data_IF_193551806917
#
_entry.id   IF_193551806917
#
_cell.length_a   1.000
_cell.length_b   1.000
_cell.length_c   1.000
_cell.angle_alpha   90.00
_cell.angle_beta   90.00
_cell.angle_gamma   90.00
#
_symmetry.space_group_name_H-M   'P 1'
#
loop_
_entity.id
_entity.type
_entity.pdbx_description
1 polymer ?
#
# COMPACT_ATOMS: atom_id res chain seq x y z
N UNK A 1 11.46 34.05 -0.44
CA UNK A 1 11.98 33.04 -0.49
C UNK A 1 11.03 31.91 -1.55
N UNK A 2 11.10 32.22 -2.90
CA UNK A 2 10.24 31.19 -3.89
C UNK A 2 11.74 30.07 -4.52
N UNK A 3 10.84 29.24 -5.27
CA UNK A 3 11.53 27.91 -5.57
C UNK A 3 11.12 27.12 -4.10
N UNK A 4 10.22 25.85 -4.67
CA UNK A 4 9.67 25.07 -6.50
C UNK A 4 8.21 24.56 -6.34
N UNK A 5 7.72 25.67 -7.20
CA UNK A 5 6.11 25.13 -7.71
C UNK A 5 6.93 24.13 -9.19
N UNK A 6 6.08 23.15 -9.43
CA UNK A 6 6.36 22.63 -10.63
C UNK A 6 7.61 21.35 -10.07
N UNK A 7 7.12 19.86 -9.82
CA UNK A 7 7.39 19.00 -10.08
C UNK A 7 6.47 18.02 -11.21
N UNK A 8 5.55 18.79 -11.25
CA UNK A 8 4.35 18.05 -12.27
C UNK A 8 4.22 18.67 -13.94
N UNK A 9 5.61 19.47 -14.10
CA UNK A 9 6.01 20.01 -15.89
C UNK A 9 6.19 18.43 -16.51
N UNK A 10 6.61 17.29 -15.87
CA UNK A 10 7.30 16.41 -16.47
C UNK A 10 5.85 15.39 -17.10
N UNK A 11 5.19 15.19 -16.22
CA UNK A 11 3.92 14.32 -16.58
C UNK A 11 2.27 14.96 -17.42
N UNK A 12 2.34 16.37 -17.19
CA UNK A 12 0.89 17.22 -17.56
C UNK A 12 0.58 16.31 -18.93
N UNK A 13 1.72 16.09 -19.94
CA UNK A 13 1.15 15.47 -21.22
C UNK A 13 0.72 14.46 -21.09
N UNK A 14 0.54 13.25 -20.02
CA UNK A 14 0.02 11.95 -19.70
C UNK A 14 -1.59 12.31 -18.95
N UNK A 15 -2.06 13.37 -18.91
CA UNK A 15 -3.69 13.29 -18.53
C UNK A 15 -4.59 13.85 -19.02
N UNK A 16 -5.16 13.08 -19.31
CA UNK A 16 -6.74 13.37 -19.92
C UNK A 16 -7.94 12.48 -19.46
N UNK A 17 -8.70 12.49 -20.19
CA UNK A 17 -9.93 11.93 -19.75
C UNK A 17 -9.98 10.39 -19.67
N UNK A 18 -10.36 10.23 -18.40
CA UNK A 18 -9.59 8.51 -17.87
C UNK A 18 -8.57 8.42 -17.38
N UNK A 19 -7.56 9.02 -17.28
CA UNK A 19 -6.28 8.89 -16.82
C UNK A 19 -5.38 10.18 -16.46
N UNK A 20 -5.45 10.49 -14.90
CA UNK A 20 -5.36 12.24 -14.49
C UNK A 20 -4.03 11.39 -13.73
N UNK A 21 -2.78 12.13 -13.31
CA UNK A 21 -1.64 11.78 -12.88
C UNK A 21 -2.60 12.26 -11.03
N UNK A 22 -2.20 12.14 -9.93
CA UNK A 22 -2.18 12.16 -8.74
C UNK A 22 -1.07 12.18 -7.64
N UNK A 23 -0.44 13.92 -8.15
CA UNK A 23 0.58 14.45 -7.35
C UNK A 23 -0.28 14.96 -5.56
N UNK A 24 -0.62 14.22 -5.21
CA UNK A 24 -1.64 14.70 -3.82
C UNK A 24 -2.31 15.42 -3.40
N UNK A 25 -3.40 14.71 -3.45
CA UNK A 25 -4.81 14.22 -1.84
C UNK A 25 -5.65 14.46 -2.60
N UNK A 26 -6.33 12.92 -2.70
CA UNK A 26 -7.89 12.89 -1.58
C UNK A 26 -8.07 13.45 -0.30
N UNK A 27 -8.11 14.83 -0.55
CA UNK A 27 -9.01 15.35 0.68
C UNK A 27 -10.55 14.73 1.04
N UNK A 28 -10.52 13.50 1.77
CA UNK A 28 -11.50 12.89 2.42
C UNK A 28 -10.37 13.34 4.06
N UNK A 29 -10.53 14.56 4.21
CA UNK A 29 -10.43 15.69 5.73
C UNK A 29 -10.48 16.91 5.58
N UNK A 30 -11.39 17.26 5.01
CA UNK A 30 -11.88 19.03 4.92
C UNK A 30 -12.72 19.19 5.58
N UNK A 31 -14.19 18.34 5.97
CA UNK A 31 -15.33 18.26 6.77
C UNK A 31 -14.96 18.48 8.31
N UNK A 32 -15.19 18.83 8.73
CA UNK A 32 -15.42 18.40 10.56
C UNK A 32 -16.66 18.09 10.72
N UNK A 33 -17.45 18.40 10.20
CA UNK A 33 -19.03 17.62 10.41
C UNK A 33 -19.80 16.52 9.34
N UNK A 34 -18.48 16.00 8.76
CA UNK A 34 -19.09 14.92 7.62
C UNK A 34 -18.58 13.43 7.75
N UNK A 35 -19.38 12.74 8.08
CA UNK A 35 -19.13 11.23 8.37
C UNK A 35 -17.69 10.99 7.08
N UNK A 36 -16.46 10.44 7.57
CA UNK A 36 -15.34 10.20 6.77
C UNK A 36 -15.30 8.98 5.73
N UNK A 37 -14.64 9.04 4.95
CA UNK A 37 -14.64 7.60 4.21
C UNK A 37 -13.25 6.87 5.03
N UNK A 38 -13.43 5.58 5.04
CA UNK A 38 -12.03 5.01 5.91
C UNK A 38 -11.76 3.84 4.55
N UNK A 39 -10.37 2.67 4.70
CA UNK A 39 -10.01 1.87 3.83
C UNK A 39 -11.04 0.92 4.63
N UNK A 40 -12.08 0.20 3.70
CA UNK A 40 -13.03 -0.86 3.83
C UNK A 40 -11.93 -2.32 3.36
N UNK A 41 -11.87 -2.03 2.78
CA UNK A 41 -10.65 -3.80 1.98
C UNK A 41 -9.49 -3.25 1.18
N UNK A 42 -8.60 -3.85 0.75
CA UNK A 42 -7.42 -3.83 -0.67
C UNK A 42 -7.40 -4.95 -0.32
N UNK A 43 -6.25 -4.94 -1.95
CA UNK A 43 -5.91 -6.68 -2.50
C UNK A 43 -4.64 -6.84 -2.72
N UNK A 44 -3.59 -7.38 -3.42
CA UNK A 44 -2.04 -7.64 -3.60
C UNK A 44 -2.22 -7.08 -5.44
N UNK A 45 -1.49 -6.46 -5.75
CA UNK A 45 -1.56 -6.37 -7.22
C UNK A 45 -1.46 -7.84 -8.10
N UNK A 46 -2.34 -8.30 -9.12
CA UNK A 46 -1.95 -9.33 -10.10
C UNK A 46 -0.41 -9.24 -10.77
N UNK A 47 -0.22 -8.24 -10.67
CA UNK A 47 1.08 -8.05 -11.85
C UNK A 47 2.64 -8.32 -11.01
N UNK A 48 2.97 -9.50 -11.40
CA UNK A 48 4.44 -10.49 -10.73
C UNK A 48 5.48 -9.77 -10.17
N UNK A 49 5.70 -8.75 -11.09
CA UNK A 49 6.82 -7.57 -10.79
C UNK A 49 6.54 -6.33 -10.46
N UNK A 50 5.55 -5.90 -10.03
CA UNK A 50 5.01 -4.79 -9.21
C UNK A 50 5.97 -4.59 -7.81
N UNK A 51 6.70 -3.56 -7.60
CA UNK A 51 7.19 -3.47 -6.59
C UNK A 51 6.67 -3.00 -5.78
N UNK A 52 5.96 -3.65 -4.61
CA UNK A 52 5.47 -2.81 -3.15
C UNK A 52 5.85 -2.74 -2.23
N UNK A 53 5.26 -1.19 -1.94
CA UNK A 53 5.93 -0.39 -1.03
C UNK A 53 5.73 -0.84 0.78
N UNK A 54 6.86 -0.64 1.31
CA UNK A 54 6.78 -1.05 2.79
C UNK A 54 6.76 0.10 3.36
N UNK A 55 5.85 0.16 4.44
CA UNK A 55 5.15 1.33 5.74
C UNK A 55 5.81 0.48 6.59
N UNK A 56 5.44 1.57 8.02
CA UNK A 56 5.14 1.79 9.38
C UNK A 56 3.65 1.94 9.97
N UNK A 57 2.95 0.81 10.07
CA UNK A 57 1.50 1.34 10.44
C UNK A 57 1.14 0.97 11.75
N UNK A 58 0.65 1.02 12.77
CA UNK A 58 -0.52 0.64 13.29
C UNK A 58 -0.29 -1.09 13.76
N UNK A 59 0.44 -1.90 14.86
CA UNK A 59 -0.12 -3.03 14.77
C UNK A 59 -1.48 -3.69 14.92
N UNK A 60 -2.34 -3.01 15.16
CA UNK A 60 -3.73 -3.85 15.24
C UNK A 60 -4.22 -4.18 13.76
N UNK A 61 -4.67 -5.62 13.87
CA UNK A 61 -5.27 -6.01 12.49
C UNK A 61 -7.09 -5.70 12.55
N UNK A 62 -7.51 -4.56 11.83
CA UNK A 62 -8.87 -4.77 12.01
C UNK A 62 -9.44 -6.27 11.67
N UNK A 63 -10.28 -6.85 12.45
CA UNK A 63 -10.93 -8.25 11.89
C UNK A 63 -11.02 -8.66 10.20
N UNK A 64 -10.95 -7.62 9.24
CA UNK A 64 -11.14 -7.20 7.83
C UNK A 64 -9.80 -7.94 6.98
N UNK A 65 -8.83 -7.10 7.72
CA UNK A 65 -7.73 -7.01 7.69
C UNK A 65 -6.64 -8.35 7.63
N UNK A 66 -6.22 -9.23 6.39
CA UNK A 66 -5.22 -10.06 6.65
C UNK A 66 -3.50 -9.92 7.93
N UNK A 67 -3.96 -10.58 8.75
CA UNK A 67 -3.22 -10.57 9.84
C UNK A 67 -1.11 -10.53 9.53
N UNK A 68 -1.45 -11.69 8.46
CA UNK A 68 0.02 -12.16 7.68
C UNK A 68 0.62 -10.85 6.82
N UNK A 69 0.01 -9.60 6.77
CA UNK A 69 0.51 -8.35 5.82
C UNK A 69 1.71 -7.77 7.29
N UNK A 70 1.55 -7.83 8.33
CA UNK A 70 2.14 -7.96 9.23
C UNK A 70 3.40 -8.48 9.87
N UNK A 71 3.02 -10.02 9.02
CA UNK A 71 4.33 -10.61 9.57
C UNK A 71 5.62 -11.08 8.88
N UNK A 72 6.84 -10.96 8.99
CA UNK A 72 7.49 -11.47 8.61
C UNK A 72 8.46 -12.81 8.99
N UNK A 73 9.33 -13.20 8.39
CA UNK A 73 9.91 -14.02 8.15
C UNK A 73 11.64 -13.91 7.96
N UNK A 74 12.41 -13.86 8.70
CA UNK A 74 14.14 -14.00 8.48
C UNK A 74 14.32 -15.48 8.45
N UNK A 75 15.11 -15.54 6.98
CA UNK A 75 16.02 -16.98 6.99
C UNK A 75 17.22 -16.02 7.22
N UNK A 76 17.96 -16.80 8.34
CA UNK A 76 19.39 -16.49 8.55
C UNK A 76 20.56 -17.49 7.88
N UNK A 77 20.16 -18.25 6.63
CA UNK A 77 20.64 -18.90 6.12
C UNK A 77 20.93 -18.18 4.54
N UNK A 78 20.26 -17.59 3.87
CA UNK A 78 20.07 -16.47 3.14
C UNK A 78 20.65 -15.16 2.93
N UNK A 79 19.83 -14.72 4.32
CA UNK A 79 19.77 -13.28 4.46
C UNK A 79 18.79 -12.51 4.23
N UNK A 80 17.52 -13.12 3.97
CA UNK A 80 15.70 -12.99 3.12
C UNK A 80 15.39 -12.91 4.65
N UNK A 81 14.63 -11.21 4.64
CA UNK A 81 13.49 -10.97 4.96
C UNK A 81 12.15 -11.15 4.30
N UNK A 82 11.45 -12.02 4.44
CA UNK A 82 10.00 -12.22 3.41
C UNK A 82 8.94 -11.91 4.13
N UNK A 83 8.07 -11.48 3.57
CA UNK A 83 6.58 -10.99 3.76
C UNK A 83 5.76 -12.38 4.39
N UNK A 84 4.82 -12.86 5.20
CA UNK A 84 4.36 -14.01 5.61
C UNK A 84 3.09 -14.02 4.78
N UNK A 85 2.52 -12.98 4.27
CA UNK A 85 1.75 -12.63 3.66
C UNK A 85 1.78 -13.53 2.21
N UNK A 86 2.88 -13.06 1.36
CA UNK A 86 3.19 -13.73 -0.46
C UNK A 86 4.54 -13.97 -0.41
N UNK A 87 5.27 -14.57 0.60
CA UNK A 87 6.61 -14.71 0.33
C UNK A 87 7.59 -14.10 -0.25
N UNK A 88 7.36 -13.34 -0.83
CA UNK A 88 8.34 -12.21 -1.30
C UNK A 88 9.21 -11.79 -0.51
N UNK A 89 10.35 -11.17 -0.95
CA UNK A 89 11.38 -10.28 -0.43
C UNK A 89 11.52 -8.82 0.22
N UNK A 90 11.75 -8.43 0.75
CA UNK A 90 12.16 -7.17 1.41
C UNK A 90 13.65 -7.23 0.66
N UNK A 91 13.81 -5.63 -0.08
CA UNK A 91 14.34 -5.50 -1.20
C UNK A 91 14.49 -3.78 -1.04
N UNK A 92 15.90 -3.31 -1.50
CA UNK A 92 16.35 -2.38 -2.07
C UNK A 92 15.65 -2.15 -3.48
N UNK A 93 14.98 -1.09 -3.94
CA UNK A 93 14.61 -0.48 -5.03
C UNK A 93 15.51 -0.71 -5.71
N UNK A 94 15.76 -1.09 -6.97
CA UNK A 94 16.59 -0.88 -8.23
C UNK A 94 18.28 -1.24 -7.91
N UNK A 95 18.63 -1.85 -6.47
CA UNK A 95 20.12 -1.41 -6.10
C UNK A 95 20.64 -0.27 -5.92
N UNK A 96 19.91 0.36 -5.46
CA UNK A 96 20.08 2.02 -5.40
C UNK A 96 21.05 1.72 -3.94
N UNK A 97 21.89 2.54 -3.72
CA UNK A 97 22.81 2.70 -3.05
C UNK A 97 22.73 4.57 -2.73
N UNK A 98 22.27 5.49 -2.83
CA UNK A 98 21.73 6.50 -2.62
C UNK A 98 20.90 6.29 -1.01
N UNK A 99 21.10 7.57 -0.37
CA UNK A 99 20.49 7.74 1.07
C UNK A 99 18.93 8.05 0.43
N UNK A 100 18.52 7.92 1.62
CA UNK A 100 17.12 6.74 1.48
C UNK A 100 16.42 6.65 0.21
N UNK A 101 17.36 5.41 0.07
CA UNK A 101 16.54 4.09 -0.87
C UNK A 101 15.42 3.54 -0.68
N UNK A 102 14.79 3.83 -1.53
CA UNK A 102 13.31 3.14 -1.20
C UNK A 102 13.37 1.46 -0.30
N UNK A 103 12.64 1.02 0.20
CA UNK A 103 12.36 -0.07 0.64
C UNK A 103 10.79 -0.76 0.07
N UNK A 104 11.74 -2.05 -0.59
CA UNK A 104 10.13 -2.39 -1.45
C UNK A 104 10.06 -3.97 -1.34
N UNK A 105 9.01 -4.93 -1.61
CA UNK A 105 8.44 -6.39 -1.64
C UNK A 105 8.51 -6.64 -2.69
N UNK A 106 9.35 -7.40 -3.32
CA UNK A 106 9.78 -8.21 -4.60
C UNK A 106 10.32 -10.04 -5.22
N UNK A 107 10.13 -9.97 -6.12
CA UNK A 107 9.87 -11.79 -5.96
C UNK A 107 11.65 -11.78 -5.90
N UNK A 108 11.72 -13.00 -4.41
CA UNK A 108 13.09 -13.32 -4.28
C UNK A 108 14.18 -14.32 -5.43
N UNK A 109 14.84 -13.55 -5.66
CA UNK A 109 16.23 -13.98 -6.46
C UNK A 109 17.64 -13.94 -6.01
N UNK A 110 17.50 -14.68 -5.41
CA UNK A 110 18.36 -14.68 -4.49
C UNK A 110 19.96 -15.90 -4.66
N UNK A 111 20.94 -15.24 -5.04
CA UNK A 111 22.34 -15.72 -5.51
C UNK A 111 22.47 -15.67 -7.13
N UNK A 112 21.01 -15.29 -7.48
CA UNK A 112 21.05 -15.17 -9.34
C UNK A 112 21.34 -14.29 -10.32
N UNK A 113 22.61 -14.70 -10.36
CA UNK A 113 23.92 -13.98 -11.17
C UNK A 113 23.13 -13.28 -12.52
N UNK A 114 21.71 -13.50 -13.04
CA UNK A 114 21.05 -12.80 -13.82
C UNK A 114 20.34 -12.27 -13.77
N UNK A 115 19.84 -11.55 -12.67
CA UNK A 115 19.15 -10.35 -11.32
C UNK A 115 19.96 -9.22 -10.92
N UNK A 116 19.04 -8.40 -10.86
CA UNK A 116 19.82 -7.16 -10.60
C UNK A 116 20.47 -7.14 -9.39
N UNK A 117 22.17 -6.44 -9.19
CA UNK A 117 22.59 -6.53 -8.08
C UNK A 117 22.75 -8.45 -7.61
N UNK A 118 22.55 -9.54 -8.39
CA UNK A 118 23.22 -10.66 -8.14
C UNK A 118 21.91 -11.09 -7.24
N UNK A 119 21.14 -10.54 -6.89
CA UNK A 119 20.00 -10.26 -5.68
C UNK A 119 20.20 -10.10 -4.07
N UNK A 120 21.82 -9.21 -4.04
CA UNK A 120 22.30 -8.37 -3.07
C UNK A 120 21.44 -7.61 -2.44
N UNK A 121 20.62 -7.05 -3.17
CA UNK A 121 19.60 -5.78 -2.60
C UNK A 121 18.36 -6.28 -1.84
N UNK A 122 18.46 -7.54 -1.48
CA UNK A 122 17.37 -8.73 -0.73
C UNK A 122 18.10 -9.36 0.35
N UNK A 123 19.31 -9.43 0.38
CA UNK A 123 19.91 -9.83 1.63
C UNK A 123 20.13 -8.75 2.54
N UNK A 124 19.86 -9.28 3.93
CA UNK A 124 19.99 -8.45 5.50
C UNK A 124 20.92 -9.19 6.17
N UNK A 125 21.62 -8.61 7.09
CA UNK A 125 21.68 -9.23 8.09
C UNK A 125 21.13 -8.50 9.51
N UNK A 126 20.21 -9.58 10.19
CA UNK A 126 19.36 -9.06 11.19
C UNK A 126 20.41 -9.13 12.51
N UNK A 127 20.72 -8.02 13.34
CA UNK A 127 21.53 -8.29 15.18
C UNK A 127 20.46 -8.04 15.97
N UNK A 128 20.27 -9.31 16.62
CA UNK A 128 19.23 -9.30 17.78
C UNK A 128 19.53 -8.12 19.42
N UNK A 129 21.20 -8.24 19.27
CA UNK A 129 21.43 -7.74 20.48
C UNK A 129 21.85 -6.08 20.19
N UNK A 130 21.55 -5.74 18.62
CA UNK A 130 21.70 -3.93 18.28
C UNK A 130 20.61 -3.82 17.92
N UNK A 131 19.33 -4.36 17.53
CA UNK A 131 17.76 -4.48 16.95
C UNK A 131 18.26 -4.06 15.50
N UNK A 132 19.71 -4.21 14.81
CA UNK A 132 19.49 -3.75 13.56
C UNK A 132 19.32 -4.79 12.68
N UNK A 133 18.98 -4.03 11.61
CA UNK A 133 18.67 -4.76 10.19
C UNK A 133 19.25 -3.86 8.92
N UNK A 134 20.59 -4.62 8.80
CA UNK A 134 21.27 -3.83 7.85
C UNK A 134 21.23 -4.78 6.18
N UNK A 135 21.44 -4.00 5.32
CA UNK A 135 21.97 -4.14 3.86
C UNK A 135 23.26 -5.13 3.70
N UNK A 136 23.26 -6.18 3.11
CA UNK A 136 24.59 -7.14 3.16
C UNK A 136 25.15 -6.58 1.51
N UNK A 137 24.25 -5.55 0.73
CA UNK A 137 24.94 -4.77 -0.35
C UNK A 137 25.94 -3.36 -0.09
N UNK A 138 25.25 -2.78 0.67
CA UNK A 138 25.73 -1.36 0.86
C UNK A 138 26.00 -1.37 2.24
N UNK A 139 25.60 -1.93 3.42
CA UNK A 139 25.96 -1.45 5.03
C UNK A 139 25.00 -0.27 5.46
N UNK A 140 24.11 -0.35 4.48
CA UNK A 140 22.73 0.59 5.39
C UNK A 140 21.79 -0.41 6.16
N UNK A 141 21.67 0.84 7.48
CA UNK A 141 20.48 0.14 8.15
C UNK A 141 19.11 0.53 7.49
N UNK A 142 17.77 -0.40 7.45
CA UNK A 142 16.27 0.03 7.78
C UNK A 142 16.79 0.60 8.58
N UNK A 143 15.43 2.29 7.90
CA UNK A 143 15.04 3.00 8.33
C UNK A 143 13.33 3.84 8.16
N UNK A 144 12.91 4.40 9.51
CA UNK A 144 12.23 5.41 8.90
C UNK A 144 12.22 6.68 8.87
N UNK A 145 11.79 6.90 7.15
CA UNK A 145 11.62 8.28 7.26
C UNK A 145 10.48 9.57 7.83
N UNK A 146 11.15 9.88 8.70
CA UNK A 146 10.48 10.33 9.11
C UNK A 146 10.03 12.35 8.91
N UNK A 147 10.61 12.41 8.05
CA UNK A 147 10.42 13.85 7.32
C UNK A 147 9.09 13.43 5.87
N UNK A 148 9.32 12.45 5.17
CA UNK A 148 7.78 11.80 4.42
C UNK A 148 7.36 10.56 4.42
N UNK A 149 6.01 10.99 5.34
CA UNK A 149 5.18 9.80 5.52
C UNK A 149 5.56 8.55 6.15
N UNK A 150 4.90 7.07 6.32
CA UNK A 150 5.59 6.37 7.18
C UNK A 150 6.06 5.62 6.29
N UNK A 151 7.18 6.01 5.60
CA UNK A 151 8.05 4.84 4.71
C UNK A 151 9.03 4.17 5.32
N UNK A 152 9.38 3.38 4.89
CA UNK A 152 11.22 2.63 4.78
C UNK A 152 11.54 2.94 3.93
N UNK A 153 13.50 3.65 4.10
CA UNK A 153 14.20 3.40 3.59
C UNK A 153 15.33 2.99 3.47
N UNK A 154 16.37 3.11 3.16
CA UNK A 154 17.94 2.50 3.75
C UNK A 154 18.44 3.40 3.90
N UNK A 155 18.77 3.90 5.16
CA UNK A 155 19.61 4.36 5.45
C UNK A 155 21.21 4.84 6.29
N UNK A 156 22.37 5.43 6.10
CA UNK A 156 23.25 5.10 7.11
C UNK A 156 22.91 4.99 8.59
N UNK A 157 23.73 4.25 9.57
CA UNK A 157 23.05 3.59 10.55
C UNK A 157 23.94 4.62 11.93
N UNK A 158 23.34 5.47 12.50
CA UNK A 158 22.82 6.56 13.35
C UNK A 158 22.89 6.22 14.87
N UNK A 159 22.26 4.96 14.39
CA UNK A 159 21.91 4.39 16.16
C UNK A 159 20.73 5.11 16.53
N UNK A 160 19.87 5.42 15.96
CA UNK A 160 18.55 6.32 16.28
C UNK A 160 17.51 5.24 16.65
N UNK A 161 16.39 5.55 16.95
CA UNK A 161 15.35 4.42 17.78
C UNK A 161 14.61 4.10 17.00
N UNK A 162 14.74 4.70 15.35
CA UNK A 162 13.72 4.55 14.16
C UNK A 162 14.81 3.57 13.09
N UNK A 163 15.73 3.55 13.49
CA UNK A 163 16.48 2.69 12.68
C UNK A 163 16.49 1.37 13.33
N UNK A 164 16.21 0.80 14.52
CA UNK A 164 15.92 -0.18 15.67
C UNK A 164 14.82 -0.54 15.27
N UNK A 165 14.71 -2.24 15.24
CA UNK A 165 13.73 -3.10 14.75
C UNK A 165 13.83 -4.43 15.96
N UNK A 166 12.22 -4.16 16.22
CA UNK A 166 12.30 -5.59 17.76
C UNK A 166 11.21 -6.48 16.88
N UNK A 167 11.83 -7.55 17.06
CA UNK A 167 11.58 -8.83 16.53
C UNK A 167 10.81 -9.53 17.38
N UNK A 168 9.53 -9.72 17.06
CA UNK A 168 8.60 -10.13 18.21
C UNK A 168 8.36 -12.18 17.43
N UNK A 169 9.05 -12.89 17.79
CA UNK A 169 8.64 -14.02 17.87
C UNK A 169 7.29 -14.93 17.90
N UNK A 170 6.46 -14.27 19.12
CA UNK A 170 5.42 -14.74 19.32
C UNK A 170 4.13 -14.13 18.07
N UNK A 171 4.15 -13.06 17.71
CA UNK A 171 3.29 -13.01 16.89
C UNK A 171 3.56 -12.64 15.38
N UNK A 172 4.99 -12.94 15.03
CA UNK A 172 5.72 -12.86 13.82
C UNK A 172 6.18 -11.46 13.54
N UNK A 173 5.46 -10.35 14.25
CA UNK A 173 5.12 -8.65 13.85
C UNK A 173 7.32 -8.18 13.80
N UNK A 174 7.30 -7.44 13.15
CA UNK A 174 8.89 -6.78 13.05
C UNK A 174 8.14 -5.11 13.64
N UNK A 175 8.66 -4.76 14.52
CA UNK A 175 7.84 -3.55 15.16
C UNK A 175 8.86 -2.36 15.54
N UNK A 176 9.43 -0.95 15.07
CA UNK A 176 9.77 0.24 15.39
C UNK A 176 10.43 0.26 16.84
N UNK A 177 11.52 0.14 17.20
CA UNK A 177 11.55 0.56 18.32
C UNK A 177 10.95 2.50 18.36
N UNK A 178 10.78 3.22 17.88
CA UNK A 178 10.64 4.61 18.00
C UNK A 178 9.07 4.25 18.93
N UNK A 179 8.19 3.92 18.32
CA UNK A 179 6.85 4.12 18.21
C UNK A 179 5.94 2.95 18.40
N UNK A 180 6.61 1.70 18.27
CA UNK A 180 6.77 0.10 18.56
C UNK A 180 5.38 0.28 17.17
N UNK A 181 5.66 0.64 16.27
CA UNK A 181 4.71 0.49 14.63
C UNK A 181 4.92 -0.87 13.70
N UNK A 182 4.43 -1.36 13.72
CA UNK A 182 4.65 -2.72 12.86
C UNK A 182 5.23 -1.97 10.99
N UNK A 183 6.35 -2.99 11.05
CA UNK A 183 6.39 -2.83 9.33
C UNK A 183 5.62 -3.96 8.89
N UNK A 184 5.07 -2.95 7.80
CA UNK A 184 3.72 -3.51 7.16
C UNK A 184 3.89 -3.39 5.55
N UNK A 185 3.40 -4.54 4.80
CA UNK A 185 2.65 -4.36 3.36
C UNK A 185 2.09 -3.89 3.31
N UNK A 186 2.18 -2.44 2.26
CA UNK A 186 0.97 -1.77 1.67
C UNK A 186 0.67 -2.11 0.93
N UNK A 187 -0.81 -2.77 0.50
CA UNK A 187 -1.57 -3.74 -0.64
C UNK A 187 -1.62 -2.09 -1.72
N UNK A 188 -1.44 -2.64 -3.42
CA UNK A 188 -1.41 -1.59 -4.24
C UNK A 188 -3.02 -1.38 -4.14
N UNK A 189 -3.61 -2.19 -4.38
CA UNK A 189 -5.20 -2.15 -4.51
C UNK A 189 -5.96 -1.99 -3.43
N UNK A 190 -6.22 -0.49 -3.31
CA UNK A 190 -7.35 0.07 -2.03
C UNK A 190 -8.55 0.71 -2.40
N UNK A 191 -9.40 0.28 -1.14
CA UNK A 191 -11.04 0.20 -1.36
C UNK A 191 -11.42 1.31 -0.52
N UNK A 192 -11.96 2.60 -0.24
CA UNK A 192 -11.93 4.01 0.58
C UNK A 192 -13.48 3.78 0.45
N UNK A 193 -14.33 3.73 1.74
CA UNK A 193 -15.56 4.36 1.55
C UNK A 193 -15.87 4.98 2.63
N UNK A 194 -17.19 6.02 2.30
CA UNK A 194 -18.37 6.65 3.44
C UNK A 194 -19.29 6.74 3.28
N UNK A 195 -20.13 6.91 4.31
CA UNK A 195 -21.62 6.93 4.15
C UNK A 195 -21.75 8.44 3.53
N UNK A 196 -22.87 8.34 3.02
CA UNK A 196 -23.25 9.87 2.74
C UNK A 196 -24.96 10.38 3.39
N UNK A 197 -24.99 11.28 3.08
CA UNK A 197 -26.46 11.56 4.09
C UNK A 197 -27.99 11.44 3.41
N UNK A 198 -27.88 10.59 2.15
CA UNK A 198 -28.80 9.68 1.38
C UNK A 198 -28.51 8.26 1.90
N UNK A 199 -27.34 8.15 2.74
CA UNK A 199 -27.37 6.38 3.21
C UNK A 199 -27.30 5.64 2.13
N UNK A 200 -26.53 6.08 1.10
CA UNK A 200 -25.92 5.58 -0.22
C UNK A 200 -24.46 5.81 0.39
N UNK A 201 -23.56 4.90 -0.23
CA UNK A 201 -21.75 4.89 -0.33
C UNK A 201 -21.05 5.84 -1.23
N UNK A 202 -20.41 6.66 -0.79
CA UNK A 202 -19.31 7.40 -1.55
C UNK A 202 -18.12 5.94 -1.57
N UNK A 203 -17.75 5.67 -2.84
CA UNK A 203 -16.44 4.78 -2.70
C UNK A 203 -15.60 4.83 -3.75
N UNK A 204 -14.22 4.89 -3.13
CA UNK A 204 -13.13 4.96 -3.97
C UNK A 204 -12.14 3.64 -4.13
N UNK A 205 -11.80 3.07 -5.82
CA UNK A 205 -11.11 2.60 -5.95
C UNK A 205 -9.87 3.06 -6.31
N UNK A 206 -8.76 2.53 -5.75
CA UNK A 206 -7.46 3.15 -6.19
C UNK A 206 -6.46 2.43 -6.42
N UNK A 207 -5.35 2.61 -7.44
CA UNK A 207 -4.94 1.98 -7.73
C UNK A 207 -3.20 2.41 -7.36
N UNK A 208 -2.47 1.64 -6.54
CA UNK A 208 -1.51 2.19 -5.85
C UNK A 208 0.16 1.74 -6.50
N UNK A 209 -0.28 0.93 -6.77
CA UNK A 209 0.67 0.12 -7.55
C UNK A 209 1.90 1.02 -9.00
N UNK A 210 2.46 0.87 -8.78
CA UNK A 210 3.51 1.33 -9.61
C UNK A 210 3.77 0.66 -11.34
N UNK A 211 2.84 -0.27 -11.70
CA UNK A 211 2.74 -0.51 -13.22
C UNK A 211 1.81 -0.83 -13.14
N UNK A 212 0.98 -1.20 -14.17
CA UNK A 212 -0.36 -2.39 -14.72
C UNK A 212 -2.01 -1.51 -14.66
N UNK A 213 -2.33 -2.32 -15.02
CA UNK A 213 -3.97 -1.79 -15.04
C UNK A 213 -4.26 -3.11 -14.59
N UNK A 214 -5.64 -2.81 -13.32
CA UNK A 214 -6.22 -3.63 -12.74
C UNK A 214 -7.65 -3.40 -12.54
N UNK A 215 -8.66 -4.21 -12.46
CA UNK A 215 -10.01 -4.53 -12.13
C UNK A 215 -10.19 -4.58 -10.78
N UNK A 216 -10.45 -3.62 -9.84
CA UNK A 216 -10.42 -3.82 -7.99
C UNK A 216 -12.25 -4.04 -8.19
N UNK A 217 -12.46 -4.92 -6.71
CA UNK A 217 -13.65 -5.34 -6.62
C UNK A 217 -14.04 -4.60 -5.54
N UNK A 218 -14.80 -3.70 -5.30
CA UNK A 218 -15.72 -3.79 -3.90
C UNK A 218 -17.07 -4.74 -3.59
N UNK A 219 -16.99 -5.57 -2.26
CA UNK A 219 -18.33 -6.12 -1.98
C UNK A 219 -19.24 -5.45 -1.08
N UNK A 220 -20.22 -5.55 -1.17
CA UNK A 220 -21.18 -4.84 -0.17
C UNK A 220 -20.97 -5.02 1.21
N UNK A 221 -20.59 -6.45 1.49
CA UNK A 221 -20.00 -6.79 2.81
C UNK A 221 -19.27 -5.74 3.50
N UNK A 222 -18.53 -5.09 2.36
CA UNK A 222 -16.88 -4.25 2.86
C UNK A 222 -17.99 -2.52 3.11
N UNK A 223 -18.81 -2.46 2.33
CA UNK A 223 -19.64 -1.02 2.56
C UNK A 223 -20.70 -1.37 3.57
N UNK A 224 -20.87 -2.39 4.40
CA UNK A 224 -22.41 -2.25 5.45
C UNK A 224 -23.46 -2.78 4.23
N UNK A 225 -23.29 -2.75 3.43
CA UNK A 225 -24.57 -3.61 2.34
C UNK A 225 -24.84 -4.98 2.86
N UNK A 226 -25.92 -5.42 2.90
CA UNK A 226 -26.07 -6.82 2.66
C UNK A 226 -25.45 -7.15 1.35
N UNK A 227 -24.97 -8.86 1.13
CA UNK A 227 -24.93 -9.33 0.13
C UNK A 227 -25.71 -9.76 -0.90
N UNK A 228 -26.62 -9.62 -0.95
CA UNK A 228 -27.73 -10.09 -1.67
C UNK A 228 -28.89 -8.81 -1.95
N UNK A 229 -28.15 -7.37 -1.37
CA UNK A 229 -28.81 -6.39 -1.64
C UNK A 229 -28.56 -5.99 -3.42
N UNK A 230 -29.50 -5.59 -4.33
CA UNK A 230 -29.19 -4.95 -5.45
C UNK A 230 -28.82 -3.76 -5.24
N UNK A 231 -28.14 -2.79 -5.82
CA UNK A 231 -27.42 -1.20 -5.38
C UNK A 231 -27.51 -0.88 -7.11
N UNK A 232 -27.46 0.54 -7.40
CA UNK A 232 -27.51 1.10 -8.83
C UNK A 232 -25.86 1.54 -8.01
N UNK A 233 -24.90 1.79 -9.24
CA UNK A 233 -23.35 2.14 -9.03
C UNK A 233 -23.17 2.95 -10.19
N UNK A 234 -22.85 4.33 -9.63
CA UNK A 234 -22.96 5.33 -10.19
C UNK A 234 -21.30 5.87 -10.17
N UNK A 235 -20.26 6.19 -11.40
CA UNK A 235 -19.13 6.61 -11.93
C UNK A 235 -19.53 7.89 -11.64
N UNK A 236 -18.59 8.96 -10.33
CA UNK A 236 -18.82 10.26 -10.16
C UNK A 236 -18.34 11.01 -11.59
N UNK A 237 -17.33 10.32 -11.77
CA UNK A 237 -16.13 11.52 -12.92
C UNK A 237 -17.32 11.17 -14.21
N UNK A 238 -17.11 9.94 -14.68
CA UNK A 238 -18.06 10.04 -16.24
C UNK A 238 -19.44 10.46 -16.04
N UNK A 239 -20.20 10.83 -14.73
CA UNK A 239 -21.48 11.66 -14.31
C UNK A 239 -22.92 10.61 -14.62
N UNK A 240 -22.38 8.82 -14.81
CA UNK A 240 -23.06 7.91 -15.64
C UNK A 240 -23.32 6.80 -14.40
N UNK A 241 -24.66 6.73 -14.72
CA UNK A 241 -25.20 5.16 -14.14
C UNK A 241 -24.40 3.74 -14.53
N UNK A 242 -23.04 2.57 -13.51
CA UNK A 242 -23.08 1.58 -14.75
C UNK A 242 -23.91 0.83 -14.42
N UNK A 243 -25.13 0.45 -13.82
CA UNK A 243 -26.47 -0.29 -14.15
C UNK A 243 -26.55 -0.24 -12.60
N UNK A 244 -27.52 -1.98 -12.13
CA UNK A 244 -27.71 -2.28 -11.39
C UNK A 244 -27.16 -3.83 -10.76
N UNK A 245 -26.42 -4.09 -9.36
CA UNK A 245 -25.39 -4.82 -9.59
C UNK A 245 -25.85 -5.48 -7.94
N UNK A 246 -25.47 -6.65 -7.81
CA UNK A 246 -25.61 -7.80 -6.66
C UNK A 246 -24.83 -8.02 -5.65
N UNK A 247 -24.41 -7.87 -4.46
CA UNK A 247 -23.12 -8.24 -3.90
C UNK A 247 -21.90 -7.52 -3.83
N UNK A 248 -21.70 -7.58 -5.33
CA UNK A 248 -20.60 -6.82 -5.66
C UNK A 248 -20.70 -5.99 -6.74
N UNK A 249 -19.17 -4.61 -7.09
CA UNK A 249 -19.49 -4.54 -8.29
C UNK A 249 -17.75 -4.15 -8.57
N UNK A 250 -17.28 -4.92 -10.17
CA UNK A 250 -15.72 -5.01 -10.53
C UNK A 250 -15.66 -4.01 -11.40
N UNK A 251 -14.96 -3.17 -11.08
CA UNK A 251 -14.46 -2.09 -12.20
C UNK A 251 -14.10 -2.43 -13.26
N UNK A 252 -14.32 -1.62 -14.10
CA UNK A 252 -13.03 -1.97 -15.69
C UNK A 252 -11.28 -1.51 -15.15
N UNK A 253 -10.78 -1.97 -15.76
CA UNK A 253 -8.71 -1.56 -15.30
C UNK A 253 -8.77 -0.04 -15.23
N UNK A 254 -8.26 0.07 -13.95
CA UNK A 254 -7.61 0.98 -13.27
C UNK A 254 -5.98 1.21 -13.52
N UNK A 255 -5.82 1.77 -14.62
CA UNK A 255 -3.97 2.30 -14.65
C UNK A 255 -3.55 2.18 -12.82
N UNK A 256 -2.31 2.03 -13.56
CA UNK A 256 -1.42 2.17 -11.92
C UNK A 256 -1.44 3.90 -11.61
N UNK A 257 -1.39 4.14 -10.58
CA UNK A 257 -1.21 5.58 -9.99
C UNK A 257 -2.56 6.11 -9.75
N UNK A 258 -3.76 5.50 -10.57
CA UNK A 258 -4.99 5.99 -11.06
C UNK A 258 -6.28 5.37 -10.01
N UNK A 259 -7.36 6.35 -10.08
CA UNK A 259 -8.38 6.15 -8.94
C UNK A 259 -9.52 6.08 -10.09
N UNK A 260 -11.26 5.01 -9.49
CA UNK A 260 -12.08 5.34 -9.34
C UNK A 260 -13.21 6.04 -8.54
N UNK A 261 -13.82 6.87 -8.59
CA UNK A 261 -14.53 7.37 -7.95
C UNK A 261 -16.74 6.80 -7.95
N UNK A 262 -17.04 6.39 -7.48
CA UNK A 262 -18.26 5.79 -7.30
C UNK A 262 -19.63 6.54 -6.57
N UNK A 263 -20.62 6.66 -6.80
CA UNK A 263 -21.43 6.17 -5.57
C UNK A 263 -22.12 5.08 -5.82
N UNK A 264 -22.76 4.81 -4.89
CA UNK A 264 -23.37 3.17 -4.44
C UNK A 264 -24.82 3.37 -3.52
N UNK A 265 -26.00 3.86 -4.15
CA UNK A 265 -27.24 3.57 -3.38
C UNK A 265 -27.73 2.35 -3.51
N UNK A 266 -28.41 1.48 -2.82
CA UNK A 266 -29.07 0.72 -2.29
C UNK A 266 -30.52 0.67 -2.99
N UNK A 267 -30.82 -0.33 -3.95
CA UNK A 267 -32.54 -0.35 -4.18
C UNK A 267 -33.09 -0.99 -2.85
N UNK A 268 -34.10 0.07 -2.67
CA UNK A 268 -35.72 -0.95 -1.72
C UNK A 268 -36.08 -1.73 -2.05
N UNK A 269 -36.09 -2.34 -1.52
CA UNK A 269 -37.14 -3.84 -1.96
C UNK A 269 -38.31 -2.93 -1.44
N UNK A 270 -39.43 -2.84 -2.66
CA UNK A 270 -40.79 -2.47 -3.13
C UNK A 270 -41.32 -3.59 -2.04
N UNK A 271 -41.67 -3.81 -0.72
CA UNK A 271 -42.72 -4.51 -0.61
C UNK A 271 -43.87 -4.14 -0.86
#
# INVERSE_FOLDING_TARGET
MMFNIDINNDFADKAGPGGWNDPDIIAINQDPLGIQGKKVAFASSRFPNVSTEIVVANCSTSSKIEPKRLQWIYNSQDGTIRSALNRRCLSINNCSTAEGATIVLSECHINDSQTQCQGKNQQWTVGTADQTVISQMNGKCLNVNLLHGPNVDAHTWDKQDYQQWLWNTTDGTVRTKHDGQCLTVLQELEIWAGSLSDHSQAVVLLNRGNSGSESITVKWTDIAFPNDQAAIVRDLWARKDLGIFIGNFTSPNINYHSVMMLKITTMRNKY
#
